data_IF_702850344579
#
_entry.id   IF_702850344579
#
_cell.length_a   1.000
_cell.length_b   1.000
_cell.length_c   1.000
_cell.angle_alpha   90.00
_cell.angle_beta   90.00
_cell.angle_gamma   90.00
#
_symmetry.space_group_name_H-M   'P 1'
#
loop_
_entity.id
_entity.type
_entity.pdbx_description
1 polymer ?
#
# COMPACT_ATOMS: atom_id res chain seq x y z
N UNK A 1 13.95 39.34 23.09
CA UNK A 1 14.30 38.59 21.80
C UNK A 1 13.71 37.28 22.02
N UNK A 2 12.71 37.23 21.53
CA UNK A 2 11.78 35.78 21.54
C UNK A 2 12.04 35.04 19.84
N UNK A 3 12.55 33.78 19.55
CA UNK A 3 12.55 33.73 17.77
C UNK A 3 11.45 33.01 18.12
N UNK A 4 10.53 33.30 16.60
CA UNK A 4 9.32 32.62 16.62
C UNK A 4 9.71 31.56 15.57
N UNK A 5 8.91 30.37 15.95
CA UNK A 5 9.25 29.18 15.82
C UNK A 5 8.36 29.11 14.56
N UNK A 6 8.76 28.69 13.12
CA UNK A 6 7.78 28.75 12.19
C UNK A 6 6.55 27.16 12.23
N UNK A 7 5.25 27.79 12.52
CA UNK A 7 4.15 26.44 12.14
C UNK A 7 4.05 25.83 11.37
N UNK A 8 5.09 24.60 11.61
CA UNK A 8 4.78 23.88 10.28
C UNK A 8 3.70 23.36 10.52
N UNK A 9 2.55 23.63 8.78
CA UNK A 9 1.38 23.22 8.21
C UNK A 9 1.28 21.54 8.33
N UNK A 10 1.57 21.15 9.71
CA UNK A 10 0.80 19.42 9.69
C UNK A 10 -0.47 19.67 10.06
N UNK A 11 -1.45 20.04 8.84
CA UNK A 11 -2.70 19.39 9.09
C UNK A 11 -2.72 17.81 9.33
N UNK A 12 -3.38 17.91 10.96
CA UNK A 12 -3.95 16.61 11.57
C UNK A 12 -5.03 16.60 10.82
N UNK A 13 -5.11 15.55 9.55
CA UNK A 13 -6.27 15.03 9.16
C UNK A 13 -6.74 14.07 9.67
N UNK A 14 -8.09 14.11 11.11
CA UNK A 14 -8.16 13.42 11.32
C UNK A 14 -8.90 12.21 10.52
N UNK A 15 -9.14 10.78 11.03
CA UNK A 15 -9.71 9.47 10.66
C UNK A 15 -11.40 10.39 10.14
N UNK A 16 -11.60 10.02 8.59
CA UNK A 16 -12.73 10.15 8.05
C UNK A 16 -13.58 9.26 8.54
N UNK A 17 -14.02 9.53 9.44
CA UNK A 17 -15.74 8.94 10.42
C UNK A 17 -16.48 8.72 9.43
N UNK A 18 -17.17 7.96 8.45
CA UNK A 18 -18.26 7.73 7.57
C UNK A 18 -19.64 8.36 8.09
N UNK A 19 -20.44 8.97 7.54
CA UNK A 19 -21.76 8.54 6.73
C UNK A 19 -22.00 8.27 5.34
N UNK A 20 -22.13 8.94 4.51
CA UNK A 20 -22.50 9.61 3.56
C UNK A 20 -21.94 9.74 2.21
N UNK A 21 -21.10 8.67 1.81
CA UNK A 21 -20.52 8.99 0.34
C UNK A 21 -19.02 9.74 0.24
N UNK A 22 -18.20 9.75 1.05
CA UNK A 22 -17.20 10.68 0.70
C UNK A 22 -16.75 10.34 -0.69
N UNK A 23 -16.91 11.11 -1.30
CA UNK A 23 -16.50 11.14 -2.82
C UNK A 23 -15.12 10.71 -3.13
N UNK A 24 -15.21 8.89 -3.35
CA UNK A 24 -13.99 8.43 -3.63
C UNK A 24 -13.08 9.19 -4.72
N UNK A 25 -14.21 9.04 -5.96
CA UNK A 25 -13.50 10.17 -7.36
C UNK A 25 -12.88 10.95 -6.53
N UNK A 26 -13.24 12.47 -5.83
CA UNK A 26 -12.99 13.14 -5.59
C UNK A 26 -11.39 13.32 -4.63
N UNK A 27 -11.45 12.68 -4.00
CA UNK A 27 -10.23 12.32 -3.12
C UNK A 27 -8.75 11.73 -4.39
N UNK A 28 -9.34 10.97 -5.41
CA UNK A 28 -8.77 10.35 -6.32
C UNK A 28 -8.12 11.23 -7.11
N UNK A 29 -9.13 12.33 -7.72
CA UNK A 29 -8.84 13.33 -8.67
C UNK A 29 -7.65 14.63 -7.53
N UNK A 30 -8.10 14.70 -6.77
CA UNK A 30 -7.30 16.08 -5.82
C UNK A 30 -5.75 14.84 -5.60
N UNK A 31 -5.66 13.57 -5.96
CA UNK A 31 -3.97 13.42 -6.14
C UNK A 31 -3.33 13.20 -7.75
N UNK A 32 -4.55 13.09 -8.46
CA UNK A 32 -4.61 13.12 -10.05
C UNK A 32 -4.21 11.07 -10.40
N UNK A 33 -5.34 10.50 -9.64
CA UNK A 33 -5.10 9.10 -9.19
C UNK A 33 -6.89 8.57 -10.38
N UNK A 34 -7.46 9.08 -10.38
CA UNK A 34 -8.23 9.17 -11.38
C UNK A 34 -8.47 7.08 -11.98
N UNK A 35 -7.33 7.42 -12.57
CA UNK A 35 -7.38 5.61 -13.17
C UNK A 35 -7.89 4.95 -12.21
N UNK A 36 -7.45 4.90 -10.88
CA UNK A 36 -7.69 4.37 -9.41
C UNK A 36 -9.21 3.87 -9.43
N UNK A 37 -10.04 5.28 -9.50
CA UNK A 37 -11.58 5.18 -9.56
C UNK A 37 -12.03 4.76 -10.43
N UNK A 38 -11.40 4.52 -11.55
CA UNK A 38 -11.82 3.73 -12.98
C UNK A 38 -11.96 2.29 -12.67
N UNK A 39 -10.44 1.57 -12.42
CA UNK A 39 -10.26 0.58 -12.04
C UNK A 39 -11.30 -0.40 -10.62
N UNK A 40 -11.15 0.61 -9.69
CA UNK A 40 -12.37 0.18 -8.53
C UNK A 40 -13.64 0.65 -8.93
N UNK A 41 -14.16 0.87 -9.82
CA UNK A 41 -15.78 0.76 -9.91
C UNK A 41 -15.61 -0.56 -11.10
N UNK A 42 -14.91 -0.64 -12.08
CA UNK A 42 -14.77 -1.95 -12.83
C UNK A 42 -15.09 -3.12 -12.01
N UNK A 43 -14.24 -3.38 -10.74
CA UNK A 43 -14.73 -4.13 -9.56
C UNK A 43 -15.91 -3.76 -8.82
N UNK A 44 -16.74 -3.28 -9.02
CA UNK A 44 -17.99 -2.97 -8.46
C UNK A 44 -17.28 -2.37 -6.42
N UNK A 45 -15.87 -2.33 -6.61
CA UNK A 45 -15.30 -1.87 -4.95
C UNK A 45 -16.00 -0.22 -4.88
N UNK A 46 -16.29 0.13 -5.49
CA UNK A 46 -16.45 2.27 -5.73
C UNK A 46 -17.76 2.21 -4.44
N UNK A 47 -18.35 1.50 -4.21
CA UNK A 47 -19.07 2.01 -3.42
C UNK A 47 -18.95 0.93 -1.98
N UNK A 48 -18.22 0.63 -1.85
CA UNK A 48 -17.54 -0.41 -0.69
C UNK A 48 -17.81 0.70 0.65
N UNK A 49 -18.43 0.10 1.84
CA UNK A 49 -18.43 0.86 3.06
C UNK A 49 -16.70 0.55 3.54
N UNK A 50 -16.35 2.04 4.40
CA UNK A 50 -15.31 2.03 5.22
C UNK A 50 -14.34 1.88 4.25
N UNK A 51 -13.46 2.63 3.18
CA UNK A 51 -12.63 2.51 2.35
C UNK A 51 -11.74 3.52 2.81
N UNK A 52 -9.99 3.13 3.38
CA UNK A 52 -9.47 3.79 3.73
C UNK A 52 -8.69 3.88 2.67
N UNK A 53 -8.18 4.83 1.71
CA UNK A 53 -7.10 5.96 1.03
C UNK A 53 -5.97 6.09 1.49
N UNK A 54 -4.84 5.03 1.28
CA UNK A 54 -3.25 5.86 1.73
C UNK A 54 -2.83 6.32 0.34
N UNK A 55 -2.47 7.56 0.78
CA UNK A 55 -2.37 8.39 -0.93
C UNK A 55 -0.69 8.82 -1.03
N UNK A 56 -0.47 9.67 -2.10
CA UNK A 56 1.10 9.43 -2.37
C UNK A 56 1.97 9.47 -1.42
N UNK A 57 1.56 10.95 -0.97
CA UNK A 57 2.30 11.42 0.23
C UNK A 57 2.69 11.32 1.54
N UNK A 58 3.91 10.98 1.81
CA UNK A 58 4.90 9.97 2.99
C UNK A 58 4.15 10.18 4.77
N UNK A 59 3.29 11.00 4.68
CA UNK A 59 2.86 11.46 5.91
C UNK A 59 1.48 11.35 6.61
N UNK A 60 1.31 9.89 6.78
CA UNK A 60 -0.14 9.29 7.29
C UNK A 60 0.42 8.91 8.86
N UNK A 61 -0.25 8.75 9.66
CA UNK A 61 -0.30 8.24 10.99
C UNK A 61 -1.70 7.71 11.22
N UNK A 62 -1.71 6.24 10.75
CA UNK A 62 -2.99 5.18 10.56
C UNK A 62 -2.70 4.60 12.19
N UNK A 63 -3.41 4.46 12.99
CA UNK A 63 -3.53 4.14 14.21
C UNK A 63 -4.37 2.24 14.11
N UNK A 64 -3.65 1.21 14.32
CA UNK A 64 -4.22 -0.26 14.24
C UNK A 64 -5.77 -0.22 14.18
N UNK A 65 -5.73 0.47 15.40
CA UNK A 65 -7.51 0.79 15.08
C UNK A 65 -8.62 1.43 14.07
N UNK A 66 -7.49 2.07 13.29
CA UNK A 66 -8.27 2.51 12.21
C UNK A 66 -8.83 1.82 11.18
N UNK A 67 -7.76 0.34 10.78
CA UNK A 67 -7.78 -0.65 10.18
C UNK A 67 -8.95 -1.44 10.87
N UNK A 68 -9.07 -1.70 12.10
CA UNK A 68 -10.21 -2.72 12.68
C UNK A 68 -11.45 -2.98 11.56
N UNK A 69 -11.68 -1.89 11.14
CA UNK A 69 -13.10 -1.94 10.64
C UNK A 69 -13.07 -1.76 8.89
N UNK A 70 -12.12 -1.98 8.35
CA UNK A 70 -11.63 -1.87 7.18
C UNK A 70 -12.10 -2.39 6.31
N UNK A 71 -13.47 -2.46 5.33
CA UNK A 71 -13.32 -3.39 3.96
C UNK A 71 -12.60 -3.21 3.12
N UNK A 72 -11.94 -1.88 2.72
CA UNK A 72 -10.97 -2.00 1.58
C UNK A 72 -10.08 -1.38 1.64
N UNK A 73 -8.92 -1.17 1.71
CA UNK A 73 -8.06 -0.16 1.65
C UNK A 73 -7.10 0.00 0.50
N UNK A 74 -7.26 0.99 -0.38
CA UNK A 74 -6.46 1.37 -1.15
C UNK A 74 -5.19 1.71 -1.42
N UNK A 75 -3.98 1.39 -1.77
CA UNK A 75 -2.81 2.32 -1.42
C UNK A 75 -2.05 3.05 -2.97
N UNK A 76 -2.35 4.11 -3.05
CA UNK A 76 -2.19 4.86 -4.02
C UNK A 76 -0.57 4.92 -4.97
N UNK A 77 0.04 4.70 -3.69
CA UNK A 77 1.45 4.16 -4.43
C UNK A 77 2.35 3.44 -4.87
N UNK A 78 2.71 3.67 -5.27
CA UNK A 78 3.21 2.47 -6.31
C UNK A 78 3.96 1.87 -5.49
N UNK A 79 4.00 0.32 -5.67
CA UNK A 79 4.91 -1.03 -4.85
C UNK A 79 6.34 -1.06 -4.80
N UNK A 80 6.67 -0.54 -6.16
CA UNK A 80 8.56 -0.32 -6.71
C UNK A 80 8.60 1.15 -6.00
N UNK A 81 7.93 2.08 -5.27
CA UNK A 81 8.32 3.54 -5.28
C UNK A 81 8.56 3.20 -3.30
N UNK A 82 8.23 2.35 -2.97
CA UNK A 82 7.99 2.05 -1.50
C UNK A 82 9.60 1.65 -1.04
N UNK A 83 10.20 2.23 0.01
CA UNK A 83 11.86 2.39 0.30
C UNK A 83 11.98 0.60 1.20
N UNK A 84 11.23 0.37 2.08
CA UNK A 84 11.02 -0.92 2.77
C UNK A 84 9.52 -1.60 2.27
N UNK A 85 9.50 -2.14 1.08
CA UNK A 85 8.28 -3.12 1.00
C UNK A 85 7.65 -3.71 1.45
N UNK A 86 8.71 -4.78 2.04
CA UNK A 86 8.87 -5.68 2.98
C UNK A 86 8.02 -5.34 4.45
N UNK A 87 8.72 -4.47 4.93
CA UNK A 87 7.99 -3.81 6.34
C UNK A 87 6.61 -3.65 6.38
N UNK A 88 6.57 -2.77 4.56
CA UNK A 88 5.27 -1.75 4.66
C UNK A 88 4.26 -2.89 4.46
N UNK A 89 4.03 -3.57 3.44
CA UNK A 89 3.39 -4.89 3.38
C UNK A 89 2.76 -5.84 4.73
N UNK A 90 4.04 -6.34 5.37
CA UNK A 90 3.78 -6.94 6.78
C UNK A 90 2.88 -5.47 7.65
N UNK A 91 3.31 -4.69 7.78
CA UNK A 91 2.40 -3.58 8.53
C UNK A 91 0.82 -3.31 7.38
N UNK A 92 0.42 -3.65 6.31
CA UNK A 92 -0.88 -3.76 6.14
C UNK A 92 -1.65 -4.96 6.56
N UNK A 93 -0.84 -6.05 6.11
CA UNK A 93 -1.17 -7.34 6.57
C UNK A 93 -1.64 -7.35 7.67
N UNK A 94 -0.68 -7.17 8.77
CA UNK A 94 -0.96 -6.93 10.61
C UNK A 94 -2.08 -6.34 10.86
N UNK A 95 -2.69 -5.34 10.14
CA UNK A 95 -3.53 -4.36 11.02
C UNK A 95 -4.75 -4.54 9.79
N UNK A 96 -4.26 -5.25 8.48
CA UNK A 96 -6.06 -5.63 8.40
C UNK A 96 -7.26 -6.55 8.73
N UNK A 97 -7.89 -6.51 8.34
CA UNK A 97 -9.21 -7.18 9.16
C UNK A 97 -8.67 -8.37 8.16
N UNK A 98 -9.80 -10.09 8.41
CA UNK A 98 -9.76 -10.75 7.65
C UNK A 98 -10.78 -10.30 6.22
N UNK A 99 -11.03 -10.51 5.31
CA UNK A 99 -11.46 -10.47 3.92
C UNK A 99 -11.37 -9.07 3.82
N UNK A 100 -10.78 -8.43 4.06
CA UNK A 100 -10.39 -7.04 3.52
C UNK A 100 -9.92 -6.57 2.18
N UNK A 101 -10.19 -6.14 1.38
CA UNK A 101 -9.45 -5.65 0.42
C UNK A 101 -8.47 -5.18 0.31
N UNK A 102 -7.18 -5.38 -0.61
CA UNK A 102 -6.39 -4.38 -0.44
C UNK A 102 -5.78 -4.49 -2.14
N UNK A 103 -6.09 -2.67 -2.08
CA UNK A 103 -6.18 -2.56 -3.67
C UNK A 103 -4.47 -1.30 -3.80
N UNK A 104 -3.98 -1.81 -4.68
CA UNK A 104 -2.76 -0.85 -4.97
C UNK A 104 -2.43 -0.66 -6.35
N UNK A 105 -0.98 -0.26 -6.74
CA UNK A 105 -0.62 -0.29 -8.33
C UNK A 105 0.83 -0.68 -8.25
N UNK A 106 1.36 -1.34 -9.38
CA UNK A 106 2.71 -0.93 -9.37
C UNK A 106 3.38 -0.92 -10.98
N UNK A 107 4.13 -0.22 -11.22
CA UNK A 107 4.86 0.07 -12.47
C UNK A 107 5.13 -1.26 -13.30
N UNK A 108 5.15 -2.38 -13.99
CA UNK A 108 5.64 -3.22 -14.64
C UNK A 108 7.00 -3.08 -15.38
N UNK A 109 7.70 -3.45 -14.88
CA UNK A 109 9.04 -3.78 -15.24
C UNK A 109 9.81 -4.03 -16.62
N UNK A 110 8.82 -3.38 -17.42
CA UNK A 110 9.31 -3.67 -19.05
C UNK A 110 10.28 -2.89 -19.26
N UNK A 111 11.42 -3.19 -19.52
CA UNK A 111 12.24 -1.94 -20.38
C UNK A 111 12.52 -0.82 -20.41
N UNK A 112 12.26 0.19 -19.40
CA UNK A 112 12.39 1.56 -19.79
C UNK A 112 13.83 1.96 -18.99
N UNK A 113 14.64 2.56 -19.48
CA UNK A 113 16.01 3.26 -19.13
C UNK A 113 15.45 4.70 -18.85
N UNK A 114 14.69 4.51 -17.66
CA UNK A 114 14.34 5.42 -16.69
C UNK A 114 15.74 5.84 -15.53
N UNK A 115 16.74 6.85 -15.88
CA UNK A 115 18.09 7.21 -15.10
C UNK A 115 17.60 7.28 -13.42
N UNK A 116 16.96 6.05 -12.94
CA UNK A 116 16.99 6.57 -11.16
C UNK A 116 18.35 6.34 -10.85
N UNK A 117 18.81 7.47 -10.48
CA UNK A 117 19.85 8.21 -9.86
C UNK A 117 19.68 7.92 -8.10
N UNK A 118 19.45 6.55 -7.99
CA UNK A 118 19.38 6.54 -6.34
C UNK A 118 20.98 6.31 -5.54
N UNK A 119 20.55 7.86 -4.46
CA UNK A 119 21.54 8.01 -3.39
C UNK A 119 21.67 6.84 -3.00
N UNK A 120 22.82 6.19 -2.45
CA UNK A 120 23.25 5.19 -1.38
C UNK A 120 23.00 6.09 0.20
N UNK A 121 22.30 5.49 1.03
CA UNK A 121 22.32 5.84 2.16
C UNK A 121 21.97 4.23 2.90
N UNK A 122 23.18 3.55 3.59
CA UNK A 122 22.88 2.37 4.48
C UNK A 122 22.14 2.57 5.90
N UNK A 123 21.15 2.31 6.33
CA UNK A 123 20.51 2.35 7.83
C UNK A 123 19.20 1.91 7.81
N UNK A 124 19.02 0.66 8.02
CA UNK A 124 18.23 0.91 9.76
C UNK A 124 17.75 -0.82 10.00
N UNK A 125 18.31 -1.60 10.41
CA UNK A 125 18.04 -2.83 10.84
C UNK A 125 16.62 -2.68 12.10
N UNK A 126 15.52 -2.58 11.82
CA UNK A 126 14.52 -2.50 12.41
C UNK A 126 14.09 -3.47 13.37
N UNK A 127 14.01 -3.15 14.60
CA UNK A 127 13.61 -3.80 15.70
C UNK A 127 12.29 -3.63 15.91
N UNK A 128 11.12 -4.67 14.97
CA UNK A 128 9.65 -4.77 15.42
C UNK A 128 9.38 -6.11 16.32
N UNK A 129 8.88 -5.79 17.43
CA UNK A 129 8.07 -6.55 18.53
C UNK A 129 7.04 -6.42 17.54
N UNK A 130 6.31 -7.71 17.13
CA UNK A 130 5.20 -7.83 16.95
C UNK A 130 5.05 -9.25 16.87
N UNK A 131 3.80 -10.01 17.18
CA UNK A 131 3.85 -11.14 17.50
C UNK A 131 4.32 -12.01 16.22
N UNK A 132 5.65 -13.02 16.83
CA UNK A 132 6.61 -13.15 16.17
C UNK A 132 6.85 -14.90 15.82
N UNK A 133 5.87 -15.71 15.81
CA UNK A 133 5.88 -17.02 15.39
C UNK A 133 5.26 -17.10 13.94
N UNK A 134 4.09 -16.35 13.50
CA UNK A 134 3.48 -16.91 12.28
C UNK A 134 4.30 -16.12 11.39
N UNK A 135 4.94 -14.88 11.50
CA UNK A 135 5.27 -13.85 11.11
C UNK A 135 6.59 -14.07 10.52
N UNK A 136 7.29 -14.61 11.11
CA UNK A 136 9.05 -15.02 11.12
C UNK A 136 9.17 -15.89 9.82
N UNK A 137 8.01 -16.34 9.74
CA UNK A 137 8.44 -17.86 8.18
C UNK A 137 8.06 -16.83 7.12
N UNK A 138 6.84 -16.06 7.25
CA UNK A 138 6.35 -15.12 6.11
C UNK A 138 6.80 -14.02 5.41
N UNK A 139 7.93 -13.43 6.66
CA UNK A 139 8.88 -12.53 6.66
C UNK A 139 10.01 -13.11 6.01
N UNK A 140 10.19 -13.99 5.94
CA UNK A 140 11.51 -14.80 5.64
C UNK A 140 11.73 -14.93 4.33
N UNK A 141 10.20 -15.79 3.64
CA UNK A 141 10.16 -15.24 2.39
C UNK A 141 10.01 -14.24 1.35
N UNK A 142 9.38 -12.93 1.86
CA UNK A 142 9.75 -11.95 1.86
C UNK A 142 10.59 -11.20 1.61
N UNK A 143 11.47 -11.50 2.76
CA UNK A 143 12.58 -10.87 2.85
C UNK A 143 13.88 -11.55 1.67
N UNK A 144 13.49 -13.04 1.28
CA UNK A 144 14.20 -13.24 0.50
C UNK A 144 13.77 -13.05 -1.01
N UNK A 145 12.98 -12.99 -0.89
CA UNK A 145 12.05 -12.46 -2.85
C UNK A 145 12.62 -11.07 -2.66
N UNK A 146 12.49 -9.97 -1.80
CA UNK A 146 13.32 -8.64 -1.33
C UNK A 146 14.45 -8.26 -1.74
N UNK A 147 15.44 -9.45 -0.90
CA UNK A 147 16.95 -9.49 -1.12
C UNK A 147 17.84 -9.54 -2.20
N UNK A 148 17.01 -9.73 -3.32
CA UNK A 148 17.56 -9.21 -4.46
C UNK A 148 17.93 -8.07 -4.77
N UNK A 149 18.98 -7.47 -4.45
CA UNK A 149 19.65 -5.69 -4.77
C UNK A 149 19.17 -5.52 -5.90
N UNK A 150 18.73 -4.14 -6.09
CA UNK A 150 18.35 -3.05 -7.29
C UNK A 150 17.15 -2.77 -7.21
N UNK A 151 16.56 -1.53 -7.70
CA UNK A 151 15.16 -1.80 -8.05
C UNK A 151 14.72 -2.19 -8.59
N UNK A 152 13.81 -3.14 -7.60
CA UNK A 152 13.13 -4.05 -8.14
C UNK A 152 12.00 -4.02 -9.14
N UNK A 153 12.59 -4.37 -10.91
CA UNK A 153 11.32 -4.76 -11.91
C UNK A 153 10.07 -5.41 -11.34
N UNK A 154 9.16 -4.96 -10.87
CA UNK A 154 7.60 -5.68 -10.59
C UNK A 154 7.46 -6.23 -11.79
N UNK A 155 6.96 -7.85 -11.89
CA UNK A 155 5.97 -8.45 -12.84
C UNK A 155 4.69 -8.67 -12.23
N UNK A 156 3.86 -8.93 -13.20
CA UNK A 156 2.79 -9.25 -12.06
C UNK A 156 2.88 -10.63 -11.88
N UNK A 157 3.62 -11.12 -11.73
CA UNK A 157 4.00 -12.63 -11.28
C UNK A 157 4.61 -13.33 -10.08
N UNK A 158 5.54 -12.02 -10.01
CA UNK A 158 6.57 -11.57 -8.26
C UNK A 158 5.07 -10.76 -7.79
N UNK A 159 4.49 -10.14 -7.89
CA UNK A 159 3.47 -9.43 -7.15
C UNK A 159 3.00 -10.25 -6.62
N UNK A 160 1.91 -11.38 -7.24
CA UNK A 160 1.32 -11.92 -6.95
C UNK A 160 1.58 -13.41 -6.61
N UNK A 161 2.83 -13.08 -6.43
CA UNK A 161 4.05 -14.19 -5.91
C UNK A 161 3.89 -13.88 -4.42
N UNK A 162 4.14 -12.64 -4.09
CA UNK A 162 4.29 -12.17 -2.85
C UNK A 162 3.49 -11.68 -1.85
N UNK A 163 2.11 -11.08 -2.59
CA UNK A 163 1.10 -11.14 -2.09
C UNK A 163 0.47 -12.41 -1.37
N UNK A 164 0.25 -13.49 -2.20
CA UNK A 164 -0.37 -14.67 -2.11
C UNK A 164 0.70 -15.49 -0.92
N UNK A 165 2.04 -15.37 -0.76
CA UNK A 165 2.93 -15.90 -0.13
C UNK A 165 2.82 -15.12 1.21
N UNK A 166 2.08 -13.62 1.38
CA UNK A 166 1.82 -12.86 2.65
C UNK A 166 0.14 -13.53 3.34
N UNK A 167 -0.39 -14.19 2.71
CA UNK A 167 -2.08 -14.94 2.70
C UNK A 167 -2.83 -13.50 2.27
N UNK A 168 -2.63 -12.84 1.37
CA UNK A 168 -3.86 -12.26 0.31
C UNK A 168 -4.18 -13.12 -1.28
N UNK A 169 -5.02 -13.61 -1.41
CA UNK A 169 -5.83 -13.97 -2.53
C UNK A 169 -6.17 -13.02 -3.66
N UNK A 170 -4.89 -12.76 -4.86
CA UNK A 170 -5.02 -11.92 -5.71
C UNK A 170 -6.55 -12.21 -6.53
N UNK A 171 -7.14 -11.45 -6.92
CA UNK A 171 -8.48 -11.31 -7.61
C UNK A 171 -8.03 -11.39 -9.00
N UNK A 172 -7.83 -9.54 -8.98
CA UNK A 172 -7.69 -9.01 -10.21
C UNK A 172 -6.30 -8.07 -10.25
N UNK A 173 -5.84 -7.82 -11.67
CA UNK A 173 -4.49 -7.31 -11.95
C UNK A 173 -5.23 -6.56 -13.00
N UNK A 174 -4.91 -5.78 -13.18
CA UNK A 174 -4.98 -4.89 -14.69
C UNK A 174 -4.40 -3.49 -15.13
N UNK A 175 -4.04 -3.75 -16.75
CA UNK A 175 -3.05 -2.58 -16.62
C UNK A 175 -4.05 -1.69 -17.63
N UNK A 176 -3.11 -0.10 -16.45
CA UNK A 176 -4.31 1.62 -17.67
C UNK A 176 -2.57 1.90 -16.94
N UNK A 177 -2.38 2.51 -18.28
CA UNK A 177 -1.60 4.03 -18.65
C UNK A 177 -0.46 3.93 -17.68
N UNK A 178 0.29 2.54 -18.05
CA UNK A 178 1.79 2.08 -17.96
C UNK A 178 1.86 1.88 -16.54
N UNK A 179 0.76 1.61 -15.51
CA UNK A 179 0.78 1.13 -14.22
C UNK A 179 -0.58 -0.56 -14.20
N UNK A 180 0.17 -1.09 -13.49
CA UNK A 180 -0.73 -2.66 -13.34
C UNK A 180 -1.38 -1.99 -11.83
N UNK A 181 -2.31 -2.15 -12.14
CA UNK A 181 -3.29 -2.18 -10.49
C UNK A 181 -3.78 -3.72 -10.05
N UNK A 182 -3.96 -3.49 -8.91
CA UNK A 182 -4.56 -5.17 -8.40
C UNK A 182 -5.20 -4.89 -7.55
N UNK A 183 -6.17 -5.74 -7.22
CA UNK A 183 -6.70 -6.20 -6.17
C UNK A 183 -6.62 -7.70 -5.65
N UNK A 184 -6.30 -7.51 -4.28
CA UNK A 184 -6.37 -9.05 -3.58
C UNK A 184 -7.41 -8.82 -2.29
N UNK A 185 -7.29 -9.90 -2.19
CA UNK A 185 -8.47 -9.87 -0.40
C UNK A 185 -7.56 -10.66 0.38
N UNK A 186 -7.78 -10.39 1.72
CA UNK A 186 -6.67 -10.84 2.72
C UNK A 186 -7.45 -12.20 3.06
N UNK A 187 -6.68 -13.06 3.57
CA UNK A 187 -7.11 -14.56 3.63
C UNK A 187 -7.83 -14.61 4.91
N UNK A 188 -8.81 -15.27 6.04
CA UNK A 188 -8.49 -15.73 6.67
C UNK A 188 -7.64 -16.43 7.38
N UNK A 189 -6.94 -16.25 8.65
CA UNK A 189 -6.40 -17.25 9.17
C UNK A 189 -6.72 -18.24 9.57
N UNK A 190 -6.97 -19.96 8.76
CA UNK A 190 -6.90 -20.91 9.03
C UNK A 190 -6.52 -21.79 10.46
#
# INVERSE_FOLDING_TARGET
MITKIKNSVYRYRAPVKDPNKVNLHKILADEDCEDFYTYIDWLDLSKSPNIIVLPLSNHYYYHPEDFAKTDTLINLKCLNQINDLASFLGKIYSNLPSDCFFIGCFINGINENSNLKGNNSPRNMLNLKFDVAIWKGMLKKIFKVFNLKNAIKLRKENVRSILNELGFLVLDMTELNGKTYFCAKKQPLI
#
